data_IF_646113493013
#
_entry.id   IF_646113493013
#
_cell.length_a   1.000
_cell.length_b   1.000
_cell.length_c   1.000
_cell.angle_alpha   90.00
_cell.angle_beta   90.00
_cell.angle_gamma   90.00
#
_symmetry.space_group_name_H-M   'P 1'
#
loop_
_entity.id
_entity.type
_entity.pdbx_description
1 polymer ?
#
# COMPACT_ATOMS: atom_id res chain seq x y z
N UNK A 1 -45.35 -0.41 -0.20
CA UNK A 1 -44.21 0.71 -0.26
C UNK A 1 -43.33 -0.59 -0.31
N UNK A 2 -42.40 -0.65 -1.47
CA UNK A 2 -41.61 -1.50 -1.70
C UNK A 2 -40.67 -1.02 -1.13
N UNK A 3 -39.79 -2.43 -0.04
CA UNK A 3 -38.52 -2.03 0.56
C UNK A 3 -37.38 -1.38 0.30
N UNK A 4 -37.13 -0.81 -1.49
CA UNK A 4 -36.73 0.19 -2.07
C UNK A 4 -37.06 1.52 -1.56
N UNK A 5 -38.58 2.11 -1.79
CA UNK A 5 -38.79 2.82 -1.36
C UNK A 5 -38.86 3.30 -0.16
N UNK A 6 -39.18 2.48 1.35
CA UNK A 6 -38.27 2.61 2.44
C UNK A 6 -36.53 2.92 2.71
N UNK A 7 -35.80 2.25 2.05
CA UNK A 7 -34.36 2.36 2.02
C UNK A 7 -34.23 3.75 1.59
N UNK A 8 -34.95 3.95 0.20
CA UNK A 8 -34.63 5.82 -0.23
C UNK A 8 -34.70 6.78 0.14
N UNK A 9 -36.25 6.65 1.43
CA UNK A 9 -36.51 8.04 2.46
C UNK A 9 -35.49 7.76 3.50
N UNK A 10 -35.07 7.23 3.80
CA UNK A 10 -33.45 6.99 4.83
C UNK A 10 -32.31 7.87 4.37
N UNK A 11 -31.80 7.80 3.22
CA UNK A 11 -30.78 8.56 2.32
C UNK A 11 -31.47 9.91 2.23
N UNK A 12 -32.41 9.96 2.44
CA UNK A 12 -33.13 11.93 2.06
C UNK A 12 -33.19 12.63 3.48
N UNK A 13 -33.06 11.96 4.61
CA UNK A 13 -32.61 12.48 6.05
C UNK A 13 -31.62 13.22 6.14
N UNK A 14 -31.36 14.68 6.18
CA UNK A 14 -30.31 15.39 5.93
C UNK A 14 -29.26 15.21 6.97
N UNK A 15 -29.34 13.71 8.29
CA UNK A 15 -28.10 13.41 9.20
C UNK A 15 -27.54 12.53 8.07
N UNK A 16 -28.14 11.64 7.69
CA UNK A 16 -27.29 10.73 7.14
C UNK A 16 -26.67 10.66 5.71
N UNK A 17 -27.00 11.76 5.09
CA UNK A 17 -26.49 12.53 4.25
C UNK A 17 -24.47 13.15 4.50
N UNK A 18 -24.88 13.70 5.40
CA UNK A 18 -24.02 14.53 5.95
C UNK A 18 -22.78 13.49 6.49
N UNK A 19 -22.92 12.14 7.30
CA UNK A 19 -22.65 11.22 7.90
C UNK A 19 -21.87 10.66 6.96
N UNK A 20 -22.56 10.01 5.80
CA UNK A 20 -21.64 9.31 4.66
C UNK A 20 -20.82 10.49 3.84
N UNK A 21 -21.11 11.91 3.95
CA UNK A 21 -20.09 12.71 3.22
C UNK A 21 -19.03 12.96 4.22
N UNK A 22 -19.19 12.62 5.54
CA UNK A 22 -18.03 13.05 6.54
C UNK A 22 -17.33 11.42 6.34
N UNK A 23 -17.78 10.42 6.41
CA UNK A 23 -17.16 8.92 6.08
C UNK A 23 -16.30 8.81 5.10
N UNK A 24 -16.46 8.75 3.49
CA UNK A 24 -16.18 9.38 2.76
C UNK A 24 -14.81 10.27 2.49
N UNK A 25 -14.97 11.52 3.23
CA UNK A 25 -13.63 12.32 3.06
C UNK A 25 -12.91 11.76 3.93
N UNK A 26 -13.10 11.00 5.09
CA UNK A 26 -11.80 10.81 5.61
C UNK A 26 -11.66 9.86 5.16
N UNK A 27 -11.84 8.65 4.47
CA UNK A 27 -11.70 7.32 3.90
C UNK A 27 -10.52 8.08 2.67
N UNK A 28 -11.13 9.20 1.95
CA UNK A 28 -9.91 9.72 0.79
C UNK A 28 -9.05 10.11 1.53
N UNK A 29 -8.95 11.20 2.53
CA UNK A 29 -8.16 11.31 3.69
C UNK A 29 -6.92 10.19 3.97
N UNK A 30 -7.58 9.26 4.08
CA UNK A 30 -6.43 7.96 4.76
C UNK A 30 -5.73 7.05 3.62
N UNK A 31 -6.61 7.17 2.28
CA UNK A 31 -6.19 6.54 1.55
C UNK A 31 -5.30 7.03 0.60
N UNK A 32 -5.22 8.46 0.20
CA UNK A 32 -3.90 9.23 -0.06
C UNK A 32 -2.82 9.31 0.46
N UNK A 33 -2.82 9.21 2.11
CA UNK A 33 -2.03 9.32 3.39
C UNK A 33 -1.15 7.76 3.29
N UNK A 34 -2.27 6.77 2.80
CA UNK A 34 -1.59 5.63 2.71
C UNK A 34 -0.66 5.48 1.30
N UNK A 35 -1.31 6.10 0.56
CA UNK A 35 -0.51 5.36 -0.80
C UNK A 35 0.90 6.31 -0.83
N UNK A 36 0.86 7.68 -0.60
CA UNK A 36 1.73 8.77 -0.37
C UNK A 36 3.48 7.56 0.43
N UNK A 37 2.39 7.87 1.84
CA UNK A 37 3.51 6.47 2.38
C UNK A 37 4.37 5.55 2.02
N UNK A 38 2.87 4.67 1.51
CA UNK A 38 2.99 3.91 1.00
C UNK A 38 4.38 3.36 -0.53
N UNK A 39 4.36 4.87 -1.03
CA UNK A 39 5.48 4.82 -2.27
C UNK A 39 6.69 4.77 -1.18
N UNK A 40 6.68 6.02 -0.32
CA UNK A 40 8.26 6.52 0.01
C UNK A 40 8.83 4.69 0.71
N UNK A 41 7.99 4.16 1.55
CA UNK A 41 8.28 3.05 2.21
C UNK A 41 8.45 1.51 1.18
N UNK A 42 7.60 1.75 0.24
CA UNK A 42 7.69 0.60 -0.80
C UNK A 42 8.77 0.73 -1.51
N UNK A 43 9.35 2.15 -2.14
CA UNK A 43 10.08 2.11 -2.66
C UNK A 43 11.62 0.91 -2.05
N UNK A 44 11.79 2.03 -0.84
CA UNK A 44 13.02 1.71 0.01
C UNK A 44 12.81 0.06 -0.20
N UNK A 45 11.67 -0.54 0.09
CA UNK A 45 11.51 -2.36 0.13
C UNK A 45 12.11 -2.89 -0.81
N UNK A 46 11.72 -2.10 -2.01
CA UNK A 46 12.17 -2.83 -3.21
C UNK A 46 13.47 -2.60 -3.60
N UNK A 47 14.17 -1.27 -3.51
CA UNK A 47 15.46 -1.37 -3.73
C UNK A 47 16.53 -2.54 -2.60
N UNK A 48 15.87 -2.21 -1.18
CA UNK A 48 16.40 -3.31 -0.50
C UNK A 48 16.88 -4.39 -1.17
N UNK A 49 15.48 -5.05 -1.24
CA UNK A 49 15.15 -6.46 -2.15
C UNK A 49 16.15 -6.61 -3.50
N UNK A 50 16.21 -5.68 -4.12
CA UNK A 50 16.86 -5.90 -5.71
C UNK A 50 18.39 -5.59 -5.40
N UNK A 51 18.93 -4.65 -4.37
CA UNK A 51 20.16 -4.24 -4.61
C UNK A 51 21.44 -4.90 -3.40
N UNK A 52 20.56 -4.86 -2.27
CA UNK A 52 21.09 -5.68 -0.95
C UNK A 52 21.44 -7.31 -1.08
N UNK A 53 22.94 -7.21 -1.94
CA UNK A 53 22.72 -9.09 -2.51
C UNK A 53 24.46 -8.90 -1.82
N UNK A 54 25.06 -7.95 -1.15
CA UNK A 54 26.20 -8.09 -0.40
C UNK A 54 26.33 -8.43 1.06
N UNK A 55 27.37 -9.37 1.28
CA UNK A 55 27.39 -10.45 2.78
C UNK A 55 27.02 -9.69 3.47
N UNK A 56 27.48 -8.56 3.86
CA UNK A 56 26.99 -7.66 4.75
C UNK A 56 25.33 -7.10 5.08
N UNK A 57 24.39 -6.80 3.40
CA UNK A 57 23.53 -6.14 3.64
C UNK A 57 22.81 -7.29 3.20
N UNK A 58 22.70 -8.08 2.63
CA UNK A 58 21.80 -9.61 2.33
C UNK A 58 20.86 -9.82 3.51
N UNK A 59 20.71 -9.71 4.52
CA UNK A 59 19.94 -9.53 5.85
C UNK A 59 19.03 -8.60 5.70
N UNK A 60 18.91 -7.25 4.97
CA UNK A 60 17.90 -6.38 4.46
C UNK A 60 17.20 -6.63 3.84
N UNK A 61 17.54 -7.40 2.69
CA UNK A 61 17.01 -7.81 1.21
C UNK A 61 16.16 -9.00 2.35
N UNK A 62 16.90 -9.84 2.43
CA UNK A 62 15.68 -11.03 3.17
C UNK A 62 14.46 -10.65 4.49
N UNK A 63 15.01 -9.63 4.99
CA UNK A 63 13.87 -9.15 5.54
C UNK A 63 12.82 -8.33 4.97
N UNK A 64 13.17 -7.72 4.00
CA UNK A 64 12.43 -6.74 2.99
C UNK A 64 11.88 -8.24 2.38
N UNK A 65 12.28 -9.00 1.57
CA UNK A 65 11.61 -10.21 1.35
C UNK A 65 10.10 -10.48 1.65
N UNK A 66 10.50 -11.45 3.13
CA UNK A 66 10.24 -11.69 4.11
C UNK A 66 8.58 -10.77 4.38
N UNK A 67 8.81 -9.78 4.18
CA UNK A 67 7.69 -8.64 4.78
C UNK A 67 7.05 -8.65 3.46
N UNK A 68 7.55 -8.04 2.33
CA UNK A 68 6.60 -8.19 1.21
C UNK A 68 5.77 -9.22 1.10
N UNK A 69 6.30 -10.48 1.22
CA UNK A 69 5.41 -12.19 1.06
C UNK A 69 4.77 -12.12 1.89
N UNK A 70 4.70 -12.17 2.81
CA UNK A 70 3.80 -12.15 4.42
C UNK A 70 2.61 -11.27 4.20
N UNK A 71 2.97 -9.71 3.71
CA UNK A 71 1.59 -8.92 3.67
C UNK A 71 0.85 -8.79 2.48
N UNK A 72 1.72 -9.42 1.25
CA UNK A 72 0.77 -9.84 -0.04
C UNK A 72 -0.06 -11.15 0.52
N UNK A 73 0.36 -12.23 0.82
CA UNK A 73 -0.42 -13.19 0.67
C UNK A 73 -1.25 -13.40 1.95
N UNK A 74 -1.48 -12.25 2.69
CA UNK A 74 -2.18 -12.10 4.21
C UNK A 74 -3.54 -11.70 3.50
N UNK A 75 -4.77 -11.89 3.69
CA UNK A 75 -5.51 -10.85 3.11
C UNK A 75 -5.50 -9.56 4.21
N UNK A 76 -6.20 -8.19 3.27
CA UNK A 76 -5.75 -6.90 4.12
C UNK A 76 -6.65 -6.74 5.21
N UNK A 77 -7.84 -7.48 5.28
CA UNK A 77 -9.08 -7.34 6.05
C UNK A 77 -8.47 -8.31 7.74
N UNK A 78 -6.99 -9.03 7.74
CA UNK A 78 -6.67 -9.83 8.93
C UNK A 78 -5.80 -9.09 9.27
N UNK A 79 -4.62 -7.77 8.27
CA UNK A 79 -3.78 -6.98 9.14
C UNK A 79 -4.81 -5.68 9.81
N UNK A 80 -5.77 -5.46 8.95
CA UNK A 80 -6.71 -4.23 9.97
C UNK A 80 -7.12 -4.62 11.26
N UNK A 81 -7.55 -5.88 11.30
CA UNK A 81 -8.12 -6.52 12.83
C UNK A 81 -6.51 -7.14 13.38
N UNK A 82 -5.39 -7.42 13.16
CA UNK A 82 -4.22 -7.54 14.19
C UNK A 82 -3.88 -5.94 14.52
N UNK A 83 -4.07 -4.86 13.72
CA UNK A 83 -3.61 -3.60 14.10
C UNK A 83 -4.82 -2.98 14.53
N UNK A 84 -5.87 -3.09 14.74
CA UNK A 84 -6.48 -2.75 15.94
C UNK A 84 -6.46 -3.42 17.28
N UNK A 85 -6.01 -4.61 17.17
CA UNK A 85 -5.56 -5.07 18.55
C UNK A 85 -4.36 -5.02 19.45
N UNK A 86 -2.82 -4.86 18.46
CA UNK A 86 -1.77 -4.99 18.71
C UNK A 86 -1.61 -3.56 18.83
N UNK A 87 -1.83 -2.99 17.63
CA UNK A 87 -0.89 -1.31 17.25
C UNK A 87 -1.41 -0.35 18.60
N UNK A 88 -0.23 -0.09 19.12
CA UNK A 88 -0.05 1.27 20.10
C UNK A 88 -0.80 2.42 19.65
N UNK A 89 -1.87 3.35 20.40
CA UNK A 89 -2.13 4.19 19.84
C UNK A 89 -1.45 5.49 20.52
N UNK A 90 -0.75 6.38 19.93
CA UNK A 90 0.21 7.69 20.76
C UNK A 90 -1.31 8.81 20.80
N UNK A 91 -0.41 8.62 22.71
CA UNK A 91 -1.12 9.78 22.96
C UNK A 91 -2.30 10.93 22.02
N UNK A 92 -1.52 11.56 21.62
CA UNK A 92 -2.29 12.43 20.16
C UNK A 92 -2.99 11.97 19.69
N UNK A 93 -3.48 11.15 19.26
CA UNK A 93 -4.59 10.71 18.99
C UNK A 93 -5.67 10.53 19.81
N UNK A 94 -5.65 10.16 21.03
CA UNK A 94 -6.01 10.72 22.06
C UNK A 94 -7.30 11.44 22.30
N UNK A 95 -7.22 12.50 21.20
CA UNK A 95 -8.01 13.71 21.18
C UNK A 95 -8.90 13.55 20.01
N UNK A 96 -9.80 14.48 20.35
CA UNK A 96 -11.10 14.60 19.43
C UNK A 96 -10.58 15.55 17.58
N UNK A 97 -10.49 14.82 16.99
CA UNK A 97 -9.83 15.50 15.84
C UNK A 97 -10.64 15.60 14.72
N UNK A 98 -11.12 16.94 14.24
CA UNK A 98 -11.89 17.06 13.13
C UNK A 98 -13.69 16.46 13.49
N UNK A 99 -13.92 16.85 14.43
CA UNK A 99 -15.20 16.72 14.99
C UNK A 99 -15.73 14.96 14.84
N UNK A 100 -14.39 13.90 14.87
CA UNK A 100 -14.64 12.80 15.45
C UNK A 100 -14.20 12.69 16.86
N UNK A 101 -15.00 11.19 17.49
CA UNK A 101 -14.82 10.79 18.84
C UNK A 101 -14.03 10.57 18.94
N UNK A 102 -12.86 10.39 19.93
CA UNK A 102 -11.66 9.68 20.24
C UNK A 102 -11.77 8.48 19.88
N UNK A 103 -12.37 7.48 19.87
CA UNK A 103 -12.66 6.10 19.69
C UNK A 103 -12.43 5.72 18.07
N UNK A 104 -13.49 7.02 17.64
CA UNK A 104 -12.92 7.07 15.69
C UNK A 104 -12.02 7.37 15.95
N UNK A 105 -10.89 7.95 16.30
CA UNK A 105 -9.91 8.34 15.87
C UNK A 105 -8.70 7.24 15.88
N UNK A 106 -8.91 6.95 17.10
CA UNK A 106 -7.96 6.06 17.37
C UNK A 106 -8.24 4.43 16.28
N UNK A 107 -9.31 4.48 16.01
CA UNK A 107 -9.68 3.19 14.91
C UNK A 107 -9.29 3.32 13.94
N UNK A 108 -9.44 5.08 13.39
CA UNK A 108 -9.01 5.45 11.57
C UNK A 108 -7.44 5.69 11.76
N UNK A 109 -7.04 5.94 13.09
CA UNK A 109 -4.94 5.73 13.21
C UNK A 109 -5.04 4.38 12.97
N UNK A 110 -5.44 3.09 13.59
CA UNK A 110 -4.97 1.96 13.20
C UNK A 110 -5.49 1.09 11.92
N UNK A 111 -6.34 1.60 11.29
CA UNK A 111 -7.01 1.63 10.24
C UNK A 111 -5.37 1.87 8.75
N UNK A 112 -5.67 3.20 9.52
CA UNK A 112 -4.42 3.79 8.37
C UNK A 112 -2.98 2.86 8.48
N UNK A 113 -2.33 3.01 9.62
CA UNK A 113 -1.22 1.82 9.47
C UNK A 113 -1.09 0.53 9.13
N UNK A 114 -2.15 -0.39 9.69
CA UNK A 114 -2.53 -1.10 8.20
C UNK A 114 -2.88 -1.15 6.98
N UNK A 115 -3.66 0.06 6.55
CA UNK A 115 -3.11 0.18 4.91
C UNK A 115 -2.12 0.87 4.88
N UNK A 116 -0.88 1.38 5.32
CA UNK A 116 0.38 2.02 4.85
C UNK A 116 0.89 0.81 4.51
N UNK A 117 0.94 -0.28 5.66
CA UNK A 117 1.71 -1.70 5.53
C UNK A 117 1.45 -2.44 4.45
N UNK A 118 0.17 -2.43 4.39
CA UNK A 118 -0.04 -3.32 3.22
C UNK A 118 0.04 -2.50 1.94
N UNK A 119 -0.21 -1.69 1.54
CA UNK A 119 0.33 -0.78 0.51
C UNK A 119 1.89 -0.49 -0.02
N UNK A 120 2.57 0.17 1.18
CA UNK A 120 3.60 -0.50 1.13
C UNK A 120 4.32 -1.59 0.09
N UNK A 121 3.61 -3.07 0.58
CA UNK A 121 4.34 -4.08 0.40
C UNK A 121 3.83 -4.60 -1.25
N UNK A 122 2.85 -3.96 -1.73
CA UNK A 122 1.54 -4.19 -2.97
C UNK A 122 3.01 -3.22 -3.76
N UNK A 123 3.12 -1.78 -3.29
CA UNK A 123 3.74 -1.30 -4.55
C UNK A 123 5.64 -1.73 -4.52
N UNK A 124 6.25 -1.83 -3.11
CA UNK A 124 7.92 -2.77 -3.59
C UNK A 124 7.83 -3.53 -4.34
N UNK A 125 6.64 -4.46 -4.61
CA UNK A 125 6.66 -5.70 -5.89
C UNK A 125 6.33 -4.96 -7.26
N UNK A 126 5.47 -4.10 -7.25
CA UNK A 126 5.39 -3.08 -8.19
C UNK A 126 6.51 -2.44 -8.90
N UNK A 127 7.27 -1.68 -8.19
CA UNK A 127 8.44 -1.26 -8.17
C UNK A 127 9.59 -2.27 -8.89
N UNK A 128 9.39 -3.71 -7.54
CA UNK A 128 10.63 -4.66 -8.40
C UNK A 128 10.42 -5.26 -10.10
N UNK A 129 8.62 -5.58 -10.23
CA UNK A 129 8.53 -6.51 -11.17
C UNK A 129 8.90 -4.87 -12.65
N UNK A 130 8.78 -3.66 -12.58
CA UNK A 130 9.24 -2.51 -13.44
C UNK A 130 10.68 -2.76 -13.32
N UNK A 131 11.60 -2.43 -12.78
CA UNK A 131 13.01 -2.87 -12.33
C UNK A 131 13.51 -4.17 -13.27
N UNK A 132 12.76 -5.20 -13.35
CA UNK A 132 13.02 -6.56 -13.63
C UNK A 132 12.99 -6.30 -15.24
N UNK A 133 11.91 -6.05 -15.98
CA UNK A 133 11.40 -5.96 -16.90
C UNK A 133 12.29 -4.79 -17.53
N UNK A 134 12.45 -3.69 -17.60
CA UNK A 134 13.93 -2.99 -17.94
C UNK A 134 15.32 -3.66 -18.53
N UNK A 135 16.14 -4.36 -17.40
CA UNK A 135 17.21 -5.09 -17.47
C UNK A 135 16.62 -6.61 -18.65
N UNK A 136 15.44 -6.82 -18.72
CA UNK A 136 15.24 -7.82 -19.46
C UNK A 136 15.28 -7.02 -21.43
N UNK A 137 15.10 -5.77 -21.18
CA UNK A 137 14.75 -5.18 -22.36
C UNK A 137 15.95 -5.31 -23.02
N UNK A 138 16.48 -4.49 -21.81
CA UNK A 138 18.60 -3.94 -22.59
C UNK A 138 19.06 -5.39 -23.12
N UNK A 139 18.89 -6.27 -22.00
CA UNK A 139 19.71 -7.48 -22.68
C UNK A 139 19.89 -7.95 -23.65
N UNK A 140 18.22 -8.11 -24.18
CA UNK A 140 17.59 -8.44 -25.64
C UNK A 140 18.06 -7.32 -26.55
N UNK A 141 18.20 -6.23 -26.59
CA UNK A 141 18.33 -5.00 -27.64
C UNK A 141 20.35 -5.41 -27.44
N UNK A 142 20.92 -5.57 -26.44
CA UNK A 142 22.30 -6.04 -26.62
C UNK A 142 22.65 -7.35 -27.42
N UNK A 143 21.77 -8.23 -27.56
CA UNK A 143 21.81 -9.62 -28.02
C UNK A 143 22.08 -8.95 -29.57
N UNK A 144 20.60 -8.21 -29.85
CA UNK A 144 19.97 -7.73 -31.60
C UNK A 144 21.40 -7.30 -32.18
N UNK A 145 22.06 -6.55 -31.36
CA UNK A 145 22.68 -5.43 -31.89
C UNK A 145 24.26 -6.05 -32.17
N UNK A 146 24.85 -7.15 -30.94
CA UNK A 146 25.88 -8.10 -31.17
C UNK A 146 25.13 -9.06 -32.68
N UNK A 147 24.41 -9.16 -33.42
CA UNK A 147 24.43 -10.31 -34.31
C UNK A 147 24.45 -9.83 -35.62
N UNK A 148 24.31 -8.12 -35.86
CA UNK A 148 24.13 -7.64 -36.88
C UNK A 148 25.81 -7.39 -37.08
N UNK A 149 26.42 -7.96 -36.33
CA UNK A 149 28.29 -7.72 -37.08
C UNK A 149 29.00 -8.54 -37.38
N UNK A 150 28.24 -9.41 -37.91
CA UNK A 150 28.72 -10.79 -38.56
C UNK A 150 29.51 -10.16 -39.54
N UNK A 151 30.38 -10.37 -40.14
CA UNK A 151 31.55 -9.99 -41.61
C UNK A 151 30.63 -10.92 -42.81
N UNK A 152 30.28 -10.03 -43.39
CA UNK A 152 30.13 -11.04 -45.25
C UNK A 152 31.41 -11.48 -45.69
N UNK A 153 32.18 -12.92 -45.03
CA UNK A 153 33.22 -13.36 -45.90
C UNK A 153 32.56 -13.42 -47.48
N UNK A 154 33.27 -12.85 -48.05
CA UNK A 154 33.64 -12.81 -49.70
C UNK A 154 34.10 -14.62 -49.86
#
# INVERSE_FOLDING_TARGET
MSNLEASFSILGQKGVMAYILKGTVFTLIIALIAVVLGIVIGSVLALCRNYCTSKKTKIFGMIATVYIEVFRNTPLLLWIFICLVFCPCPELFNRKLFGLTTVETKLLFKAAVALILFTSSVIAEIIRGGLNSDRKSTRLNSSHSGESRMPSSA
#
